data_IF_287278432789
#
_entry.id   IF_287278432789
#
_cell.length_a   1.000
_cell.length_b   1.000
_cell.length_c   1.000
_cell.angle_alpha   90.00
_cell.angle_beta   90.00
_cell.angle_gamma   90.00
#
_symmetry.space_group_name_H-M   'P 1'
#
loop_
_entity.id
_entity.type
_entity.pdbx_description
1 polymer ?
#
# COMPACT_ATOMS: atom_id res chain seq x y z
N UNK A 1 6.06 -5.16 -8.06
CA UNK A 1 5.02 -4.78 -8.47
C UNK A 1 5.51 -3.61 -7.24
N UNK A 2 4.76 -2.34 -7.43
CA UNK A 2 4.93 -1.52 -7.25
C UNK A 2 3.68 -0.56 -6.46
N UNK A 3 3.63 -0.85 -5.17
CA UNK A 3 2.56 -0.43 -4.89
C UNK A 3 2.73 0.64 -3.35
N UNK A 4 1.25 1.64 -3.22
CA UNK A 4 1.56 2.52 -2.49
C UNK A 4 0.25 3.08 -2.35
N UNK A 5 0.08 3.80 -1.14
CA UNK A 5 -0.99 4.12 -0.04
C UNK A 5 -0.79 5.17 0.51
N UNK A 6 -2.09 5.51 1.49
CA UNK A 6 -2.44 6.55 2.55
C UNK A 6 -3.30 5.84 3.73
N UNK A 7 -3.42 5.71 4.79
CA UNK A 7 -4.17 5.11 5.29
C UNK A 7 -4.92 6.66 6.11
N UNK A 8 -6.10 6.93 5.56
CA UNK A 8 -6.88 8.15 5.00
C UNK A 8 -7.99 7.99 6.04
N UNK A 9 -7.77 9.61 6.96
CA UNK A 9 -8.75 10.10 8.13
C UNK A 9 -8.77 8.79 9.54
N UNK A 10 -7.61 8.51 9.22
CA UNK A 10 -7.90 7.64 11.24
C UNK A 10 -7.37 8.63 12.30
N UNK A 11 -7.47 9.58 12.21
CA UNK A 11 -7.20 10.54 13.03
C UNK A 11 -5.83 9.73 13.97
N UNK A 12 -4.82 9.28 13.39
CA UNK A 12 -3.31 9.10 14.48
C UNK A 12 -3.78 7.57 15.06
N UNK A 13 -5.10 7.03 15.08
CA UNK A 13 -5.41 5.75 15.51
C UNK A 13 -4.82 4.68 15.30
N UNK A 14 -3.95 4.73 14.24
CA UNK A 14 -2.96 3.67 13.57
C UNK A 14 -1.76 4.82 13.15
N UNK A 15 -0.35 3.73 13.43
CA UNK A 15 1.03 4.48 12.64
C UNK A 15 1.20 3.86 11.07
N UNK A 16 1.22 4.27 10.42
CA UNK A 16 1.73 3.66 8.75
C UNK A 16 2.84 2.61 9.42
N UNK A 17 3.87 2.69 10.35
CA UNK A 17 4.90 1.36 10.83
C UNK A 17 3.81 0.53 11.09
N UNK A 18 3.48 0.60 12.47
CA UNK A 18 2.35 -0.69 12.72
C UNK A 18 1.46 -1.06 11.77
N UNK A 19 0.93 -0.76 10.39
CA UNK A 19 0.46 -1.25 9.56
C UNK A 19 1.16 -1.85 9.02
N UNK A 20 2.59 -1.26 8.14
CA UNK A 20 3.26 -1.91 7.57
C UNK A 20 4.38 -2.99 8.27
N UNK A 21 4.19 -3.07 9.08
CA UNK A 21 4.81 -4.52 10.25
C UNK A 21 3.55 -5.57 10.12
N UNK A 22 2.63 -5.09 10.09
CA UNK A 22 1.48 -5.76 10.03
C UNK A 22 1.75 -7.00 8.68
N UNK A 23 1.70 -5.85 7.80
CA UNK A 23 1.95 -6.60 6.05
C UNK A 23 2.65 -7.23 6.00
N UNK A 24 3.78 -6.55 6.34
CA UNK A 24 5.10 -7.51 6.44
C UNK A 24 5.31 -8.89 6.94
N UNK A 25 4.84 -8.92 7.91
CA UNK A 25 4.47 -10.25 8.48
C UNK A 25 3.87 -11.43 7.91
N UNK A 26 2.60 -11.08 6.65
CA UNK A 26 2.05 -11.99 5.94
C UNK A 26 2.66 -11.95 4.57
N UNK A 27 3.05 -11.40 4.06
CA UNK A 27 3.64 -11.00 3.06
C UNK A 27 5.03 -10.60 2.87
N UNK A 28 6.21 -11.70 2.19
CA UNK A 28 7.29 -11.10 1.92
C UNK A 28 7.56 -9.50 0.71
N UNK A 29 7.94 -8.73 0.77
CA UNK A 29 8.64 -7.88 0.27
C UNK A 29 9.12 -6.97 0.79
N UNK A 30 9.79 -5.52 0.12
CA UNK A 30 10.01 -4.32 0.72
C UNK A 30 9.10 -3.21 1.21
N UNK A 31 8.80 -2.90 2.40
CA UNK A 31 8.06 -2.02 2.56
C UNK A 31 8.93 -0.51 3.38
N UNK A 32 8.34 0.46 2.81
CA UNK A 32 9.10 1.51 2.79
C UNK A 32 7.58 2.58 3.98
N UNK A 33 8.04 3.16 4.64
CA UNK A 33 7.24 4.82 4.99
C UNK A 33 7.91 5.76 4.75
N UNK A 34 7.03 6.74 4.39
CA UNK A 34 7.62 8.28 4.45
C UNK A 34 8.25 9.22 5.55
N UNK A 35 8.94 9.25 5.85
CA UNK A 35 9.64 9.85 6.91
C UNK A 35 10.76 11.18 6.22
N UNK A 36 9.54 12.64 5.98
CA UNK A 36 10.56 13.59 6.01
C UNK A 36 11.70 13.72 6.74
N UNK A 37 12.90 15.04 5.70
CA UNK A 37 14.08 14.88 6.75
C UNK A 37 13.63 15.61 7.50
N UNK A 38 14.75 16.05 9.29
CA UNK A 38 14.68 16.61 9.86
C UNK A 38 14.83 18.40 9.12
N UNK A 39 13.78 19.06 9.80
CA UNK A 39 13.44 20.63 9.21
C UNK A 39 12.31 20.49 8.39
N UNK A 40 12.08 19.92 7.66
CA UNK A 40 11.10 19.28 6.66
C UNK A 40 9.95 19.25 7.16
N UNK A 41 8.49 20.07 7.07
CA UNK A 41 7.30 19.71 7.17
C UNK A 41 6.75 19.64 5.95
N UNK A 42 6.02 17.92 5.86
CA UNK A 42 5.74 17.56 4.57
C UNK A 42 4.48 16.56 4.95
N UNK A 43 3.47 17.05 4.47
CA UNK A 43 1.77 16.86 4.41
C UNK A 43 2.31 15.94 2.83
N UNK A 44 1.97 14.26 3.07
CA UNK A 44 2.05 13.27 1.74
C UNK A 44 1.28 12.82 1.99
N UNK A 45 1.12 12.90 0.07
CA UNK A 45 -0.57 11.84 -0.31
C UNK A 45 -0.50 10.93 -0.19
N UNK A 46 0.86 10.00 0.06
CA UNK A 46 1.20 8.61 0.23
C UNK A 46 2.60 8.46 1.52
N UNK A 47 2.01 7.89 2.35
CA UNK A 47 2.53 7.46 3.54
C UNK A 47 3.47 6.08 3.16
N UNK A 48 3.01 5.15 2.34
CA UNK A 48 3.19 4.17 2.98
C UNK A 48 3.93 3.73 0.86
N UNK A 49 4.73 2.69 0.65
CA UNK A 49 4.89 1.81 -0.50
C UNK A 49 5.27 0.37 -0.24
N UNK A 50 5.22 -0.32 -1.23
CA UNK A 50 6.13 -1.88 -0.89
C UNK A 50 6.09 -2.73 -2.26
N UNK A 51 7.37 -2.77 -1.93
CA UNK A 51 7.86 -3.34 -3.63
C UNK A 51 8.04 -4.84 -3.54
N UNK A 52 6.70 -5.50 -4.43
CA UNK A 52 7.06 -6.86 -4.06
C UNK A 52 7.47 -7.43 -5.07
N UNK A 53 8.47 -8.81 -4.45
CA UNK A 53 9.54 -9.06 -5.57
C UNK A 53 8.46 -10.38 -6.16
N UNK A 54 7.79 -11.04 -5.82
CA UNK A 54 7.34 -12.46 -6.95
C UNK A 54 5.85 -11.30 -6.85
N UNK A 55 5.48 -11.41 -8.06
CA UNK A 55 3.89 -10.92 -8.43
C UNK A 55 3.08 -11.80 -9.31
N UNK A 56 3.48 -13.08 -9.59
CA UNK A 56 2.94 -13.96 -9.79
C UNK A 56 1.47 -14.29 -9.40
N UNK A 57 1.44 -14.31 -8.20
CA UNK A 57 0.05 -13.76 -6.99
C UNK A 57 0.32 -13.27 -6.33
N UNK A 58 -1.09 -12.31 -6.94
CA UNK A 58 -1.03 -10.60 -6.01
C UNK A 58 -2.02 -11.12 -4.50
N UNK A 59 -2.29 -12.09 -4.90
CA UNK A 59 -3.69 -13.00 -3.61
C UNK A 59 -3.38 -12.81 -2.17
N UNK A 60 -2.17 -12.84 -1.71
CA UNK A 60 -1.53 -13.21 -0.34
C UNK A 60 -1.58 -11.46 -0.20
N UNK A 61 -0.62 -10.38 -1.11
CA UNK A 61 -1.23 -9.30 -0.77
C UNK A 61 -2.50 -8.47 -0.21
N UNK A 62 -3.52 -8.80 -1.45
CA UNK A 62 -4.72 -8.25 -1.32
C UNK A 62 -5.14 -8.73 0.25
N UNK A 63 -5.06 -10.25 0.72
CA UNK A 63 -6.20 -10.92 1.57
C UNK A 63 -4.99 -10.13 2.80
N UNK A 64 -3.68 -9.53 3.04
CA UNK A 64 -3.02 -8.65 4.11
C UNK A 64 -3.84 -7.69 3.90
N UNK A 65 -3.88 -6.88 3.10
CA UNK A 65 -4.64 -5.37 2.60
C UNK A 65 -6.23 -5.66 3.36
N UNK A 66 -7.08 -6.65 3.69
CA UNK A 66 -8.56 -7.03 3.49
C UNK A 66 -7.80 -7.13 5.37
N UNK A 67 -7.27 -7.83 5.73
CA UNK A 67 -7.12 -8.01 7.14
C UNK A 67 -6.40 -6.84 7.79
N UNK A 68 -5.54 -6.07 7.34
CA UNK A 68 -5.49 -4.67 7.50
C UNK A 68 -6.57 -4.26 7.81
N UNK A 69 -7.61 -4.10 7.17
CA UNK A 69 -8.62 -3.20 6.98
C UNK A 69 -9.26 -3.46 7.80
N UNK A 70 -9.59 -4.42 8.46
CA UNK A 70 -10.51 -5.22 9.56
C UNK A 70 -9.93 -5.20 10.87
N UNK A 71 -8.82 -5.40 11.25
CA UNK A 71 -7.56 -4.90 12.17
C UNK A 71 -7.78 -3.58 12.38
N UNK A 72 -7.40 -2.34 11.91
CA UNK A 72 -7.23 -1.17 11.82
C UNK A 72 -7.93 -0.26 11.34
N UNK A 73 -8.95 -0.49 10.80
CA UNK A 73 -10.17 0.72 9.76
C UNK A 73 -11.35 -0.05 10.42
N UNK A 74 -11.92 -0.91 10.76
CA UNK A 74 -13.43 -1.56 10.94
C UNK A 74 -13.77 -0.88 12.24
N UNK A 75 -12.56 -1.11 13.09
CA UNK A 75 -12.82 -0.36 14.58
C UNK A 75 -13.44 1.12 14.82
N UNK A 76 -12.99 1.82 13.80
CA UNK A 76 -13.35 2.60 13.49
C UNK A 76 -14.54 3.24 12.94
N UNK A 77 -14.86 2.72 12.01
CA UNK A 77 -16.88 2.61 11.44
C UNK A 77 -17.94 1.92 12.60
N UNK A 78 -17.08 1.20 13.63
CA UNK A 78 -17.67 0.40 14.57
C UNK A 78 -17.73 1.63 15.63
N UNK A 79 -16.76 2.71 15.86
CA UNK A 79 -16.76 3.74 17.10
C UNK A 79 -18.21 4.81 16.52
N UNK A 80 -17.46 5.37 15.17
CA UNK A 80 -18.50 6.18 14.49
C UNK A 80 -18.96 5.73 13.03
N UNK A 81 -20.20 5.90 13.21
CA UNK A 81 -20.76 5.66 11.56
C UNK A 81 -20.98 6.16 10.65
N UNK A 82 -20.33 7.61 10.96
CA UNK A 82 -19.89 8.60 10.03
C UNK A 82 -18.47 8.50 9.72
N UNK A 83 -17.68 7.49 9.72
CA UNK A 83 -16.45 7.78 9.97
C UNK A 83 -15.81 7.59 7.85
N UNK A 84 -15.06 8.47 7.49
CA UNK A 84 -14.84 8.10 6.39
C UNK A 84 -13.20 7.33 6.31
N UNK A 85 -12.90 6.71 7.25
CA UNK A 85 -11.61 6.13 7.35
C UNK A 85 -11.26 4.84 6.09
N UNK A 86 -10.28 5.19 5.72
CA UNK A 86 -9.86 3.93 4.78
C UNK A 86 -8.60 3.52 4.40
N UNK A 87 -8.52 2.95 3.20
CA UNK A 87 -6.80 2.74 2.56
C UNK A 87 -6.90 2.94 1.08
N UNK A 88 -6.42 3.66 1.65
CA UNK A 88 -5.82 4.24 -0.61
C UNK A 88 -4.46 3.14 -0.82
N UNK A 89 -5.19 2.81 -2.19
CA UNK A 89 -4.12 2.11 -2.83
C UNK A 89 -3.94 2.25 -3.98
N UNK A 90 -2.90 2.38 -4.70
CA UNK A 90 -2.76 2.60 -5.86
C UNK A 90 -1.19 1.53 -6.34
N UNK A 91 -1.34 1.42 -7.45
CA UNK A 91 -0.63 0.22 -8.00
C UNK A 91 0.15 1.08 -9.37
N UNK A 92 1.46 0.64 -9.47
CA UNK A 92 2.11 1.79 -10.55
C UNK A 92 3.06 0.78 -11.54
N UNK A 93 2.70 0.75 -12.65
CA UNK A 93 4.05 -0.04 -13.55
C UNK A 93 5.11 1.14 -13.98
N UNK A 94 5.92 0.75 -14.82
CA UNK A 94 7.10 1.85 -14.97
C UNK A 94 6.81 2.73 -15.99
N UNK A 95 5.66 2.66 -16.88
CA UNK A 95 5.57 3.89 -17.82
C UNK A 95 4.38 4.69 -17.10
N UNK A 96 4.38 4.46 -15.38
CA UNK A 96 3.16 5.72 -15.02
C UNK A 96 2.18 5.50 -15.21
N UNK A 97 1.27 4.25 -15.74
CA UNK A 97 0.14 3.70 -15.50
C UNK A 97 0.21 3.34 -14.71
N UNK A 98 -1.44 3.69 -14.35
CA UNK A 98 -1.67 3.08 -12.41
C UNK A 98 -3.37 2.92 -12.35
N UNK A 99 -3.43 2.23 -11.50
CA UNK A 99 -4.98 1.81 -11.06
C UNK A 99 -4.36 2.04 -9.27
N UNK A 100 -5.92 3.27 -8.94
CA UNK A 100 -6.16 2.83 -7.67
C UNK A 100 -7.50 3.01 -7.55
N UNK A 101 -7.35 2.85 -5.82
CA UNK A 101 -9.10 2.50 -5.17
C UNK A 101 -8.69 2.87 -3.57
N UNK A 102 -9.66 2.66 -3.01
CA UNK A 102 -9.98 2.76 -1.60
C UNK A 102 -10.92 2.02 -0.96
N UNK A 103 -10.41 1.09 0.00
CA UNK A 103 -10.61 0.18 0.72
C UNK A 103 -11.77 1.23 2.11
N UNK A 104 -12.82 0.15 2.20
CA UNK A 104 -13.79 1.30 2.73
C UNK A 104 -14.74 1.66 2.42
N UNK A 105 -14.34 1.99 0.60
CA UNK A 105 -15.28 2.77 0.00
C UNK A 105 -15.79 2.75 -1.48
N UNK A 106 -14.69 2.69 -2.17
CA UNK A 106 -14.59 1.99 -3.44
C UNK A 106 -14.79 0.42 -3.60
N UNK A 107 -13.72 -0.39 -2.67
CA UNK A 107 -14.38 -2.01 -2.24
C UNK A 107 -14.69 -2.31 -0.73
N UNK A 108 -15.85 -2.91 -0.60
CA UNK A 108 -16.38 -2.80 0.43
C UNK A 108 -16.48 -4.52 0.78
N UNK A 109 -15.73 -5.71 -0.05
CA UNK A 109 -15.55 -6.72 0.51
C UNK A 109 -14.77 -7.41 0.29
N UNK A 110 -13.78 -8.60 0.77
CA UNK A 110 -12.75 -8.83 0.22
C UNK A 110 -12.29 -9.28 -0.71
N UNK A 111 -13.70 -10.39 -1.74
CA UNK A 111 -13.49 -11.15 -3.01
C UNK A 111 -13.10 -9.79 -3.89
N UNK A 112 -14.00 -8.57 -3.82
CA UNK A 112 -14.01 -7.38 -4.19
C UNK A 112 -12.33 -6.65 -4.90
N UNK A 113 -11.67 -6.90 -3.41
CA UNK A 113 -10.34 -6.63 -3.60
C UNK A 113 -9.45 -7.68 -4.27
N UNK A 114 -9.81 -8.94 -4.13
CA UNK A 114 -9.10 -9.90 -4.81
C UNK A 114 -8.98 -9.82 -5.83
N UNK A 115 -10.51 -9.73 -6.37
CA UNK A 115 -10.74 -9.25 -8.02
C UNK A 115 -9.82 -8.48 -8.63
N UNK A 116 -10.15 -7.02 -7.95
CA UNK A 116 -9.52 -5.77 -8.68
C UNK A 116 -8.16 -5.81 -8.54
N UNK A 117 -7.38 -6.49 -7.31
CA UNK A 117 -5.95 -6.42 -7.39
C UNK A 117 -5.54 -7.95 -8.96
N UNK A 118 -6.60 -8.82 -8.94
CA UNK A 118 -5.97 -9.43 -10.46
C UNK A 118 -6.02 -9.19 -11.57
N UNK A 119 -7.34 -8.16 -11.24
CA UNK A 119 -7.30 -7.42 -12.87
C UNK A 119 -6.39 -6.44 -13.01
N UNK A 120 -5.94 -5.18 -12.13
CA UNK A 120 -4.91 -4.27 -12.16
C UNK A 120 -3.59 -4.98 -12.28
N UNK A 121 -3.35 -6.62 -11.72
CA UNK A 121 -1.88 -6.92 -11.80
C UNK A 121 -2.38 -7.61 -13.40
N UNK A 122 -3.22 -8.18 -13.63
CA UNK A 122 -3.20 -8.49 -14.94
C UNK A 122 -2.79 -7.42 -16.34
N UNK A 123 -3.36 -6.28 -16.02
CA UNK A 123 -2.85 -5.35 -17.16
C UNK A 123 -1.34 -4.54 -16.68
N UNK A 124 -1.19 -4.41 -15.39
CA UNK A 124 -0.08 -3.55 -14.96
C UNK A 124 1.33 -4.34 -14.76
N UNK A 125 1.04 -5.74 -14.74
CA UNK A 125 2.27 -6.24 -14.91
C UNK A 125 2.75 -6.34 -16.19
N UNK A 126 4.16 -6.05 -16.45
CA UNK A 126 4.90 -6.69 -17.58
C UNK A 126 5.91 -7.56 -17.70
N UNK A 127 6.12 -8.06 -19.02
CA UNK A 127 7.07 -9.48 -19.57
C UNK A 127 8.10 -9.37 -18.98
N UNK A 128 9.05 -7.95 -18.47
CA UNK A 128 9.97 -7.36 -18.07
C UNK A 128 10.16 -7.28 -16.84
N UNK A 129 10.68 -8.37 -15.67
CA UNK A 129 10.06 -8.16 -14.49
C UNK A 129 11.19 -7.87 -13.80
N UNK A 130 12.25 -7.97 -13.99
CA UNK A 130 13.35 -8.10 -12.76
C UNK A 130 14.50 -6.41 -13.04
N UNK A 131 14.41 -6.14 -14.19
CA UNK A 131 15.51 -4.78 -13.83
C UNK A 131 14.88 -3.45 -13.52
N UNK A 132 13.51 -3.57 -13.83
CA UNK A 132 12.66 -2.59 -13.77
C UNK A 132 12.24 -1.92 -12.01
N UNK A 133 12.18 -3.42 -11.67
CA UNK A 133 11.79 -3.56 -10.27
C UNK A 133 12.79 -3.10 -9.56
N UNK A 134 14.27 -3.83 -9.56
CA UNK A 134 15.71 -3.23 -8.74
C UNK A 134 15.52 -1.63 -9.08
N UNK A 135 15.69 -1.16 -10.43
CA UNK A 135 15.61 0.67 -10.30
C UNK A 135 14.70 1.61 -9.74
N UNK A 136 13.15 0.98 -9.65
CA UNK A 136 12.54 1.48 -8.61
C UNK A 136 12.58 1.59 -7.07
N UNK A 137 13.47 0.05 -6.76
CA UNK A 137 13.79 -0.23 -5.34
C UNK A 137 14.80 0.71 -5.17
N UNK A 138 15.83 1.14 -6.00
CA UNK A 138 17.01 1.53 -5.52
C UNK A 138 16.82 3.59 -5.97
N UNK A 139 16.04 3.89 -6.50
CA UNK A 139 15.37 4.60 -6.41
C UNK A 139 14.72 5.01 -5.08
N UNK A 140 14.06 4.25 -4.78
CA UNK A 140 13.10 4.74 -3.31
C UNK A 140 14.33 5.01 -2.28
N UNK A 141 15.15 3.90 -1.92
CA UNK A 141 16.55 4.20 -1.60
C UNK A 141 17.41 5.40 -1.36
N UNK A 142 17.35 5.87 -2.58
CA UNK A 142 18.13 7.22 -2.89
C UNK A 142 17.06 8.08 -2.28
N UNK A 143 15.97 8.47 -2.34
CA UNK A 143 15.35 9.40 -2.16
C UNK A 143 15.78 10.46 -1.09
N UNK A 144 16.17 10.04 -0.18
CA UNK A 144 15.79 10.30 1.20
C UNK A 144 14.87 10.94 2.04
N UNK A 145 13.52 10.50 1.64
CA UNK A 145 12.46 10.77 1.86
C UNK A 145 11.69 9.36 2.24
N UNK A 146 11.99 8.23 2.29
CA UNK A 146 11.87 6.67 2.28
C UNK A 146 12.35 5.71 3.07
N UNK A 147 11.91 5.21 4.22
CA UNK A 147 12.81 5.12 5.14
C UNK A 147 12.19 3.52 4.95
N UNK A 148 12.79 2.42 5.26
CA UNK A 148 12.45 0.66 5.27
C UNK A 148 11.64 1.19 7.04
N UNK A 149 10.72 0.28 7.03
CA UNK A 149 9.72 -0.29 7.79
C UNK A 149 10.55 -1.44 8.31
N UNK A 150 10.94 -1.32 9.93
CA UNK A 150 11.70 -2.29 10.41
C UNK A 150 11.33 -3.46 10.94
#
# INVERSE_FOLDING_TARGET
MFIQGALTNIHKSVSTDEFLRFLAAHVPGNYFMVQPPPGINMTAAIDWRVVLQDVTDITPFASALWSGYETFITPLHNKDSKSSAGIFVQMKNEKGEFDQFMIGKDILDKEALNHRMEESTKILCLKNKAGVLQEALEETKRSGYWIMAT
#
